data_IF_585683179507
#
_entry.id   IF_585683179507
#
_cell.length_a   1.000
_cell.length_b   1.000
_cell.length_c   1.000
_cell.angle_alpha   90.00
_cell.angle_beta   90.00
_cell.angle_gamma   90.00
#
_symmetry.space_group_name_H-M   'P 1'
#
loop_
_entity.id
_entity.type
_entity.pdbx_description
1 polymer ?
#
# COMPACT_ATOMS: atom_id res chain seq x y z
N UNK A 1 27.51 0.42 14.76
CA UNK A 1 26.88 -1.17 15.72
C UNK A 1 25.11 -0.99 14.99
N UNK A 2 25.08 -1.73 13.99
CA UNK A 2 23.45 -1.81 13.50
C UNK A 2 22.90 -2.73 15.04
N UNK A 3 22.14 -1.89 15.77
CA UNK A 3 21.17 -2.38 16.49
C UNK A 3 20.06 -3.05 16.06
N UNK A 4 20.20 -4.84 16.48
CA UNK A 4 19.45 -5.46 16.04
C UNK A 4 17.93 -5.38 16.20
N UNK A 5 17.56 -4.49 17.54
CA UNK A 5 16.72 -4.18 17.75
C UNK A 5 15.70 -3.14 16.79
N UNK A 6 16.52 -1.68 16.11
CA UNK A 6 16.24 -1.00 15.15
C UNK A 6 15.95 -2.12 13.93
N UNK A 7 16.40 -2.96 13.54
CA UNK A 7 16.67 -3.48 12.20
C UNK A 7 15.40 -4.54 11.98
N UNK A 8 15.18 -5.16 14.04
CA UNK A 8 13.49 -5.43 13.86
C UNK A 8 12.49 -4.92 13.56
N UNK A 9 12.72 -3.50 14.00
CA UNK A 9 11.68 -2.74 14.21
C UNK A 9 11.16 -2.43 12.65
N UNK A 10 11.82 -1.87 12.22
CA UNK A 10 11.85 -1.55 10.67
C UNK A 10 11.34 -2.84 9.65
N UNK A 11 12.23 -3.66 10.01
CA UNK A 11 11.30 -5.33 9.11
C UNK A 11 10.29 -5.33 9.47
N UNK A 12 9.33 -5.37 10.60
CA UNK A 12 8.22 -5.78 11.23
C UNK A 12 7.10 -4.66 10.48
N UNK A 13 7.72 -3.26 10.81
CA UNK A 13 6.61 -1.76 9.98
C UNK A 13 6.40 -2.23 8.61
N UNK A 14 7.74 -2.63 7.86
CA UNK A 14 7.95 -3.01 6.39
C UNK A 14 6.87 -4.03 6.08
N UNK A 15 7.01 -5.30 6.88
CA UNK A 15 5.95 -6.26 6.64
C UNK A 15 4.59 -5.99 7.06
N UNK A 16 4.54 -5.05 7.55
CA UNK A 16 2.95 -5.68 8.45
C UNK A 16 2.13 -3.99 7.18
N UNK A 17 3.02 -2.83 6.68
CA UNK A 17 2.66 -1.98 5.83
C UNK A 17 2.75 -2.65 4.88
N UNK A 18 3.50 -3.85 3.92
CA UNK A 18 3.19 -4.53 3.14
C UNK A 18 2.44 -5.39 2.89
N UNK A 19 1.81 -6.21 3.62
CA UNK A 19 0.81 -7.13 4.04
C UNK A 19 -0.59 -5.69 3.73
N UNK A 20 -0.85 -4.50 4.26
CA UNK A 20 -2.06 -3.74 4.96
C UNK A 20 -2.09 -3.46 2.80
N UNK A 21 -1.17 -2.71 2.18
CA UNK A 21 -1.39 -2.02 1.26
C UNK A 21 -1.68 -3.41 0.39
N UNK A 22 -1.04 -4.70 0.21
CA UNK A 22 -1.30 -5.86 -0.78
C UNK A 22 -2.91 -6.21 -0.13
N UNK A 23 -3.50 -6.34 1.10
CA UNK A 23 -4.78 -6.49 0.76
C UNK A 23 -5.93 -5.33 0.48
N UNK A 24 -5.04 -3.95 0.66
CA UNK A 24 -6.06 -3.29 -0.29
C UNK A 24 -6.08 -3.23 -1.47
N UNK A 25 -5.15 -3.87 -2.10
CA UNK A 25 -5.05 -3.60 -3.84
C UNK A 25 -5.89 -4.84 -4.11
N UNK A 26 -6.01 -6.12 -3.64
CA UNK A 26 -6.53 -6.95 -3.99
C UNK A 26 -8.32 -6.55 -3.66
N UNK A 27 -8.58 -5.88 -2.29
CA UNK A 27 -9.70 -5.46 -2.50
C UNK A 27 -10.29 -4.53 -3.22
N UNK A 28 -9.32 -3.43 -3.47
CA UNK A 28 -9.39 -2.60 -4.68
C UNK A 28 -9.70 -3.13 -6.51
N UNK A 29 -9.39 -4.72 -6.83
CA UNK A 29 -9.27 -5.18 -7.75
C UNK A 29 -10.45 -6.37 -7.53
N UNK A 30 -10.94 -6.62 -6.44
CA UNK A 30 -11.66 -7.44 -6.41
C UNK A 30 -13.23 -6.37 -6.80
N UNK A 31 -13.10 -5.24 -5.91
CA UNK A 31 -14.32 -4.26 -6.26
C UNK A 31 -14.37 -3.55 -7.45
N UNK A 32 -13.16 -3.63 -8.24
CA UNK A 32 -13.71 -2.96 -9.50
C UNK A 32 -13.99 -3.94 -10.49
N UNK A 33 -14.00 -5.49 -10.70
CA UNK A 33 -14.41 -6.49 -11.14
C UNK A 33 -15.70 -6.86 -10.88
N UNK A 34 -16.00 -6.64 -9.34
CA UNK A 34 -17.36 -6.60 -8.71
C UNK A 34 -18.65 -5.74 -9.72
N UNK A 35 -18.02 -4.73 -9.96
CA UNK A 35 -18.76 -3.75 -10.78
C UNK A 35 -18.74 -3.22 -12.13
N UNK A 36 -18.10 -4.13 -12.36
CA UNK A 36 -17.79 -4.58 -14.03
C UNK A 36 -17.01 -3.13 -14.51
N UNK A 37 -16.06 -2.77 -14.09
CA UNK A 37 -15.15 -1.02 -14.07
C UNK A 37 -14.49 -1.59 -15.48
N UNK A 38 -14.57 -0.84 -16.50
CA UNK A 38 -13.88 -0.62 -17.35
C UNK A 38 -11.87 -0.48 -17.16
N UNK A 39 -11.63 -1.36 -18.09
CA UNK A 39 -9.96 -1.13 -17.19
C UNK A 39 -9.10 0.09 -17.56
N UNK A 40 -9.68 0.51 -18.66
CA UNK A 40 -9.11 1.89 -19.11
C UNK A 40 -9.77 3.18 -18.74
N UNK A 41 -10.47 3.02 -17.09
CA UNK A 41 -11.04 3.54 -15.85
C UNK A 41 -10.15 3.17 -14.41
N UNK A 42 -10.00 2.07 -14.51
CA UNK A 42 -9.93 0.54 -13.19
C UNK A 42 -8.49 1.59 -13.11
N UNK A 43 -7.39 1.09 -14.37
CA UNK A 43 -6.24 1.07 -14.45
C UNK A 43 -5.21 3.03 -13.66
N UNK A 44 -6.02 3.59 -14.47
CA UNK A 44 -5.71 5.21 -13.80
C UNK A 44 -6.37 5.13 -12.22
N UNK A 45 -7.49 5.10 -11.95
CA UNK A 45 -7.76 5.62 -10.66
C UNK A 45 -7.07 4.48 -9.65
N UNK A 46 -6.46 3.75 -9.98
CA UNK A 46 -5.55 2.73 -9.21
C UNK A 46 -4.31 2.56 -9.03
N UNK A 47 -3.35 2.99 -10.48
CA UNK A 47 -2.50 4.22 -9.68
C UNK A 47 -2.79 5.51 -9.02
N UNK A 48 -3.53 6.20 -9.41
CA UNK A 48 -4.13 7.72 -8.50
C UNK A 48 -4.28 7.34 -6.82
N UNK A 49 -4.79 6.00 -6.89
CA UNK A 49 -5.11 5.43 -5.15
C UNK A 49 -3.95 5.19 -4.74
N UNK A 50 -2.84 4.09 -5.39
CA UNK A 50 -1.85 3.74 -4.93
C UNK A 50 -0.58 5.16 -4.57
N UNK A 51 -0.37 6.57 -5.46
CA UNK A 51 0.14 7.48 -5.82
C UNK A 51 -0.40 8.05 -3.85
N UNK A 52 -1.70 8.41 -3.60
CA UNK A 52 -2.68 9.08 -2.15
C UNK A 52 -1.71 8.10 -1.38
N UNK A 53 -1.86 6.49 -1.37
CA UNK A 53 -1.22 5.96 -0.19
C UNK A 53 0.09 6.03 -0.21
N UNK A 54 1.15 6.21 -0.57
CA UNK A 54 2.24 6.88 -0.34
C UNK A 54 2.62 7.92 -0.23
N UNK A 55 1.57 9.15 -0.60
CA UNK A 55 2.15 10.28 -0.50
C UNK A 55 1.37 10.80 1.48
N UNK A 56 0.50 10.14 1.42
CA UNK A 56 -0.01 10.11 2.72
C UNK A 56 0.63 9.14 3.91
N UNK A 57 1.16 8.15 3.26
CA UNK A 57 2.13 7.63 4.43
C UNK A 57 3.23 8.40 4.72
N UNK A 58 4.06 8.91 3.64
CA UNK A 58 5.10 9.91 3.84
C UNK A 58 5.03 11.39 4.55
N UNK A 59 3.87 11.58 4.63
CA UNK A 59 3.61 12.67 5.66
C UNK A 59 2.96 12.19 6.34
N UNK A 60 2.89 11.11 7.09
CA UNK A 60 2.65 10.46 8.53
C UNK A 60 4.18 9.82 8.92
N UNK A 61 5.04 10.23 8.10
CA UNK A 61 6.82 9.84 8.86
C UNK A 61 7.11 8.07 7.47
N UNK A 62 6.17 7.98 7.49
CA UNK A 62 6.65 6.43 6.35
C UNK A 62 6.68 5.40 7.42
N UNK A 63 6.81 4.38 6.52
CA UNK A 63 6.79 3.07 6.98
C UNK A 63 7.89 2.44 7.94
N UNK A 64 8.43 3.48 8.48
CA UNK A 64 10.03 3.68 9.06
C UNK A 64 9.37 3.32 11.29
#
# INVERSE_FOLDING_TARGET
MFDTSQALRIGRNLLVYTVGVALLVVAALGLADAIDLETIIAAPLFVVGLVLVLVVHEHFGGPV
#
